data_IF_512706648187
#
_entry.id   IF_512706648187
#
_cell.length_a   1.000
_cell.length_b   1.000
_cell.length_c   1.000
_cell.angle_alpha   90.00
_cell.angle_beta   90.00
_cell.angle_gamma   90.00
#
_symmetry.space_group_name_H-M   'P 1'
#
loop_
_entity.id
_entity.type
_entity.pdbx_description
1 polymer ?
#
# COMPACT_ATOMS: atom_id res chain seq x y z
N UNK A 1 39.44 16.23 -11.35
CA UNK A 1 38.42 15.36 -11.52
C UNK A 1 37.59 15.50 -13.12
N UNK A 2 37.27 14.21 -13.98
CA UNK A 2 37.12 13.95 -14.89
C UNK A 2 36.06 14.69 -15.05
N UNK A 3 35.65 15.63 -15.76
CA UNK A 3 34.13 16.27 -16.06
C UNK A 3 33.65 15.26 -16.93
N UNK A 4 31.99 15.12 -16.28
CA UNK A 4 31.07 13.76 -17.39
C UNK A 4 31.11 15.12 -18.74
N UNK A 5 30.93 14.63 -19.72
CA UNK A 5 30.44 15.10 -21.17
C UNK A 5 29.07 15.46 -20.99
N UNK A 6 28.91 16.75 -21.37
CA UNK A 6 27.05 16.86 -21.44
C UNK A 6 26.87 17.72 -22.45
N UNK A 7 25.31 17.67 -22.75
CA UNK A 7 24.16 19.00 -23.37
C UNK A 7 23.44 19.19 -22.82
N UNK A 8 22.89 20.20 -23.05
CA UNK A 8 21.94 20.88 -22.40
C UNK A 8 21.06 21.42 -23.47
N UNK A 9 19.94 21.09 -23.84
CA UNK A 9 18.74 21.74 -24.65
C UNK A 9 17.66 22.45 -24.02
N UNK A 10 16.79 23.44 -24.51
CA UNK A 10 15.59 23.19 -24.07
C UNK A 10 14.72 22.90 -24.09
N UNK A 11 14.68 21.44 -24.61
CA UNK A 11 13.61 20.32 -24.32
C UNK A 11 14.43 19.00 -23.97
N UNK A 12 15.34 18.98 -23.64
CA UNK A 12 16.65 18.11 -23.11
C UNK A 12 17.85 18.38 -22.33
N UNK A 13 18.31 17.39 -21.24
CA UNK A 13 19.48 17.43 -21.21
C UNK A 13 20.38 15.98 -21.99
N UNK A 14 21.07 15.48 -22.40
CA UNK A 14 21.92 14.13 -22.39
C UNK A 14 23.37 14.47 -21.56
N UNK A 15 23.89 13.16 -20.93
CA UNK A 15 25.08 13.14 -20.74
C UNK A 15 25.79 12.05 -20.47
N UNK A 16 26.91 11.44 -20.67
CA UNK A 16 27.86 10.27 -20.97
C UNK A 16 28.46 9.66 -19.47
N UNK A 17 27.97 8.52 -18.85
CA UNK A 17 28.56 7.89 -17.97
C UNK A 17 28.16 6.44 -17.83
N UNK A 18 29.46 5.99 -17.59
CA UNK A 18 29.57 4.52 -16.83
C UNK A 18 29.01 3.61 -18.53
N UNK A 19 29.91 4.60 -20.08
CA UNK A 19 29.82 3.75 -21.24
C UNK A 19 28.35 3.99 -21.93
N UNK A 20 27.69 4.35 -20.86
CA UNK A 20 25.89 4.62 -21.29
C UNK A 20 25.72 6.08 -21.89
N UNK A 21 24.34 6.24 -22.43
CA UNK A 21 23.89 7.69 -23.10
C UNK A 21 22.59 7.78 -22.36
N UNK A 22 22.34 9.06 -21.25
CA UNK A 22 21.22 9.39 -20.63
C UNK A 22 20.67 10.64 -21.01
N UNK A 23 19.70 10.15 -21.47
CA UNK A 23 18.76 11.67 -21.69
C UNK A 23 17.47 11.82 -20.86
N UNK A 24 17.36 13.10 -20.59
CA UNK A 24 16.40 13.35 -19.53
C UNK A 24 15.38 14.77 -20.45
N UNK A 25 14.46 14.11 -20.45
CA UNK A 25 13.12 16.04 -21.04
C UNK A 25 13.23 16.88 -20.10
N UNK A 26 12.79 17.89 -20.81
CA UNK A 26 12.78 19.33 -19.43
C UNK A 26 11.78 19.06 -18.51
N UNK A 27 10.64 18.29 -18.59
CA UNK A 27 9.45 17.98 -17.64
C UNK A 27 9.62 17.17 -16.64
N UNK A 28 10.88 16.55 -16.99
CA UNK A 28 11.23 15.43 -16.01
C UNK A 28 11.28 15.71 -14.43
N UNK A 29 11.16 15.36 -13.39
CA UNK A 29 10.94 15.80 -11.95
C UNK A 29 12.49 16.52 -11.42
N UNK A 30 13.70 15.52 -12.23
CA UNK A 30 15.20 15.49 -11.70
C UNK A 30 15.85 16.25 -12.34
N UNK A 31 15.14 17.01 -13.39
CA UNK A 31 15.71 17.99 -14.64
C UNK A 31 16.60 19.17 -14.30
N UNK A 32 16.21 19.71 -13.27
CA UNK A 32 16.53 20.54 -12.46
C UNK A 32 17.98 20.33 -11.76
N UNK A 33 17.53 19.14 -10.96
CA UNK A 33 18.78 18.86 -10.04
C UNK A 33 19.90 18.24 -11.02
N UNK A 34 19.89 17.63 -12.22
CA UNK A 34 20.90 17.26 -12.87
C UNK A 34 21.13 18.14 -13.77
N UNK A 35 20.58 19.16 -14.34
CA UNK A 35 21.71 20.16 -14.62
C UNK A 35 22.15 21.14 -14.38
N UNK A 36 21.58 21.31 -12.85
CA UNK A 36 22.62 21.79 -11.98
C UNK A 36 24.16 21.24 -11.53
N UNK A 37 23.78 20.08 -11.32
CA UNK A 37 24.80 18.95 -10.88
C UNK A 37 25.58 19.02 -11.83
N UNK A 38 25.46 18.26 -12.97
CA UNK A 38 26.20 18.51 -14.50
C UNK A 38 26.92 19.86 -14.36
N UNK A 39 26.67 20.84 -14.27
CA UNK A 39 27.15 22.78 -14.44
C UNK A 39 28.11 22.83 -13.49
N UNK A 40 27.71 22.59 -12.68
CA UNK A 40 28.66 22.81 -11.14
C UNK A 40 29.63 21.87 -10.71
N UNK A 41 29.34 20.42 -11.76
CA UNK A 41 30.49 19.43 -11.45
C UNK A 41 30.67 18.74 -9.65
N UNK A 42 29.31 19.01 -9.24
CA UNK A 42 29.47 18.61 -8.06
C UNK A 42 28.80 17.48 -7.44
N UNK A 43 28.01 16.87 -8.40
CA UNK A 43 27.37 15.31 -8.67
C UNK A 43 28.27 14.33 -9.11
N UNK A 44 28.56 13.42 -9.00
CA UNK A 44 29.39 12.02 -9.33
C UNK A 44 28.68 11.64 -10.56
N UNK A 45 28.78 10.70 -11.32
CA UNK A 45 28.32 9.87 -12.42
C UNK A 45 27.16 8.94 -11.67
N UNK A 46 27.53 8.22 -10.82
CA UNK A 46 26.64 7.27 -10.23
C UNK A 46 25.37 7.73 -9.87
N UNK A 47 25.43 9.25 -8.96
CA UNK A 47 24.49 9.46 -8.81
C UNK A 47 23.35 10.79 -9.85
N UNK A 48 24.55 10.68 -10.71
CA UNK A 48 23.62 11.61 -12.23
C UNK A 48 22.50 10.37 -12.81
N UNK A 49 23.51 9.12 -12.86
CA UNK A 49 22.82 8.04 -13.52
C UNK A 49 21.34 7.68 -12.45
N UNK A 50 21.39 7.88 -10.93
CA UNK A 50 19.80 7.67 -10.15
C UNK A 50 19.01 8.33 -10.83
N UNK A 51 19.28 9.97 -10.62
CA UNK A 51 18.68 10.73 -10.78
C UNK A 51 18.06 11.11 -11.89
N UNK A 52 18.63 10.21 -12.96
CA UNK A 52 18.68 10.32 -14.94
C UNK A 52 17.89 8.81 -14.82
N UNK A 53 17.23 7.84 -14.52
CA UNK A 53 16.84 6.60 -14.91
C UNK A 53 16.64 5.95 -13.27
N UNK A 54 15.11 6.24 -13.34
CA UNK A 54 14.14 5.40 -12.04
C UNK A 54 14.67 4.21 -12.21
N UNK A 55 14.95 3.08 -12.60
CA UNK A 55 15.06 1.71 -12.57
C UNK A 55 16.87 1.40 -11.97
N UNK A 56 17.84 2.22 -12.30
CA UNK A 56 18.91 2.78 -11.54
C UNK A 56 18.90 2.76 -9.87
N UNK A 57 18.00 3.76 -9.73
CA UNK A 57 17.66 4.34 -8.56
C UNK A 57 16.81 3.09 -7.74
N UNK A 58 16.26 2.71 -8.76
CA UNK A 58 15.26 1.39 -7.76
C UNK A 58 16.31 0.27 -7.65
N UNK A 59 17.25 -0.31 -8.58
CA UNK A 59 17.94 -1.41 -8.13
C UNK A 59 18.81 -1.14 -6.98
N UNK A 60 19.48 0.02 -7.07
CA UNK A 60 20.48 0.57 -6.06
C UNK A 60 19.92 0.86 -4.53
N UNK A 61 17.93 1.29 -4.43
CA UNK A 61 17.64 1.68 -3.55
C UNK A 61 17.48 -0.04 -2.51
N UNK A 62 17.33 -1.24 -3.77
CA UNK A 62 16.65 -2.59 -2.93
C UNK A 62 18.29 -3.71 -3.19
N UNK A 63 19.68 -2.97 -3.16
CA UNK A 63 20.64 -3.24 -3.02
C UNK A 63 20.29 -4.86 -4.34
N UNK A 64 20.17 -4.09 -5.17
CA UNK A 64 20.27 -5.32 -6.52
C UNK A 64 19.06 -6.26 -6.81
N UNK A 65 18.31 -6.32 -5.71
CA UNK A 65 17.01 -7.28 -5.90
C UNK A 65 15.95 -7.40 -6.70
N UNK A 66 15.60 -5.87 -6.79
CA UNK A 66 14.49 -5.43 -7.94
C UNK A 66 15.54 -5.06 -9.12
N UNK A 67 15.11 -5.66 -10.08
CA UNK A 67 15.63 -5.13 -11.22
C UNK A 67 14.58 -4.98 -12.26
N UNK A 68 14.93 -4.14 -13.15
CA UNK A 68 14.18 -3.75 -14.96
C UNK A 68 14.51 -4.38 -15.64
N UNK A 69 14.07 -5.46 -16.41
CA UNK A 69 14.50 -5.67 -18.05
C UNK A 69 13.36 -5.81 -19.00
N UNK A 70 13.27 -4.87 -20.34
CA UNK A 70 11.90 -3.87 -20.94
C UNK A 70 11.07 -3.75 -20.16
N UNK A 71 10.15 -4.30 -20.19
CA UNK A 71 8.96 -3.63 -19.13
C UNK A 71 8.90 -4.66 -17.97
N UNK A 72 9.26 -5.68 -18.00
CA UNK A 72 9.55 -6.68 -16.80
C UNK A 72 10.36 -5.76 -15.33
N UNK A 73 9.33 -5.77 -14.10
CA UNK A 73 10.41 -5.56 -12.94
C UNK A 73 10.07 -7.34 -12.14
N UNK A 74 11.76 -7.10 -11.79
CA UNK A 74 12.24 -8.58 -11.08
C UNK A 74 12.31 -8.52 -10.09
N UNK A 75 12.11 -9.44 -8.85
CA UNK A 75 12.77 -9.33 -7.47
C UNK A 75 13.30 -11.17 -7.47
N UNK A 76 14.54 -10.51 -7.46
CA UNK A 76 15.35 -12.19 -7.11
C UNK A 76 15.69 -12.94 -7.86
N UNK A 77 15.26 -12.54 -9.21
CA UNK A 77 15.20 -13.00 -10.71
C UNK A 77 13.62 -13.51 -11.24
N UNK A 78 12.52 -13.24 -10.07
CA UNK A 78 10.98 -13.32 -10.08
C UNK A 78 10.52 -12.28 -11.06
N UNK A 79 9.23 -12.27 -11.85
CA UNK A 79 9.11 -11.50 -12.42
C UNK A 79 7.59 -11.13 -11.48
N UNK A 80 7.72 -9.94 -11.14
CA UNK A 80 6.59 -9.33 -10.04
C UNK A 80 6.10 -8.08 -10.65
N UNK A 81 4.53 -8.06 -10.19
CA UNK A 81 3.42 -7.34 -10.55
C UNK A 81 2.52 -6.65 -9.55
N UNK A 82 1.87 -5.80 -9.80
CA UNK A 82 0.48 -5.19 -9.45
C UNK A 82 0.99 -3.91 -8.31
N UNK A 83 0.51 -3.66 -7.43
CA UNK A 83 0.80 -3.00 -6.07
C UNK A 83 1.59 -2.83 -5.82
N UNK A 84 3.06 -4.08 -5.91
CA UNK A 84 4.80 -4.14 -5.44
C UNK A 84 5.07 -2.96 -6.54
N UNK A 85 4.65 -3.52 -7.55
CA UNK A 85 5.64 -2.49 -8.50
C UNK A 85 5.67 -1.10 -8.77
N UNK A 86 4.01 -0.98 -8.39
CA UNK A 86 3.43 0.84 -8.39
C UNK A 86 3.89 1.25 -7.11
N UNK A 87 3.98 0.47 -6.11
CA UNK A 87 4.47 0.72 -4.40
C UNK A 87 6.04 1.36 -4.81
N UNK A 88 6.59 0.11 -5.24
CA UNK A 88 7.86 0.51 -5.87
C UNK A 88 8.39 1.96 -5.99
N UNK A 89 8.16 1.83 -7.38
CA UNK A 89 8.17 3.08 -8.17
C UNK A 89 7.58 4.35 -7.42
N UNK A 90 6.48 4.50 -7.03
CA UNK A 90 5.87 5.18 -6.11
C UNK A 90 6.95 5.96 -4.61
N UNK A 91 7.69 5.02 -4.53
CA UNK A 91 8.33 5.60 -3.32
C UNK A 91 9.83 6.42 -3.93
N UNK A 92 9.89 5.49 -4.75
CA UNK A 92 11.04 6.40 -5.38
C UNK A 92 11.14 7.49 -6.48
N UNK A 93 9.86 7.94 -6.51
CA UNK A 93 9.55 9.00 -7.22
C UNK A 93 9.63 10.16 -5.95
N UNK A 94 9.20 9.87 -5.11
CA UNK A 94 9.46 10.60 -3.72
C UNK A 94 10.30 10.60 -2.65
N UNK A 95 11.07 10.03 -3.52
CA UNK A 95 12.74 9.63 -2.46
C UNK A 95 12.11 9.16 -0.82
N UNK A 96 11.49 7.96 -1.18
CA UNK A 96 11.12 7.25 0.24
C UNK A 96 11.61 6.20 0.70
N UNK A 97 11.78 5.59 1.61
CA UNK A 97 12.51 4.51 2.23
C UNK A 97 11.80 3.09 1.63
N UNK A 98 12.55 1.99 0.58
CA UNK A 98 12.11 1.13 -0.13
C UNK A 98 12.44 0.00 0.72
N UNK A 99 12.90 -0.13 2.04
CA UNK A 99 13.17 -1.40 2.72
C UNK A 99 11.68 -1.92 2.82
N UNK A 100 10.92 -1.49 3.49
CA UNK A 100 9.83 -2.36 4.26
C UNK A 100 8.86 -3.01 3.12
N UNK A 101 8.94 -2.19 1.67
CA UNK A 101 8.30 -2.94 0.54
C UNK A 101 9.24 -4.42 0.33
N UNK A 102 10.69 -3.80 0.36
CA UNK A 102 11.27 -5.29 -0.11
C UNK A 102 11.54 -6.50 0.73
N UNK A 103 11.11 -6.19 2.01
CA UNK A 103 11.23 -6.72 3.52
C UNK A 103 9.68 -7.76 3.45
N UNK A 104 8.74 -7.21 3.01
CA UNK A 104 7.57 -7.59 2.95
C UNK A 104 7.51 -8.49 1.50
N UNK A 105 7.70 -8.18 0.55
CA UNK A 105 8.23 -8.93 -0.47
C UNK A 105 8.96 -10.07 -0.38
N UNK A 106 10.11 -10.18 0.13
CA UNK A 106 11.30 -10.99 1.07
C UNK A 106 9.96 -12.00 1.29
N UNK A 107 9.28 -11.44 2.11
CA UNK A 107 8.60 -12.29 3.50
C UNK A 107 7.33 -13.45 2.02
N UNK A 108 6.70 -12.50 1.57
CA UNK A 108 5.74 -12.63 0.32
C UNK A 108 6.37 -14.01 0.13
N UNK A 109 7.65 -13.98 -0.83
CA UNK A 109 7.50 -14.84 -1.91
C UNK A 109 8.81 -16.50 -0.52
N UNK A 110 8.83 -16.35 0.01
CA UNK A 110 8.57 -17.46 1.68
C UNK A 110 7.45 -18.01 1.35
N UNK A 111 6.53 -17.48 1.46
CA UNK A 111 4.82 -18.16 1.92
C UNK A 111 4.65 -19.33 0.54
N UNK A 112 4.23 -20.72 1.22
CA UNK A 112 4.17 -21.70 0.63
C UNK A 112 2.81 -21.60 0.03
N UNK A 113 1.79 -20.81 0.08
CA UNK A 113 0.45 -20.76 -0.77
C UNK A 113 0.67 -20.01 -1.85
N UNK A 114 0.96 -20.12 -3.21
CA UNK A 114 0.99 -19.76 -4.71
C UNK A 114 -0.45 -18.70 -4.48
N UNK A 115 -1.85 -19.29 -4.33
CA UNK A 115 -2.81 -18.13 -4.32
C UNK A 115 -3.02 -17.28 -2.90
N UNK A 116 -2.01 -17.68 -1.91
CA UNK A 116 -1.83 -16.21 -1.58
C UNK A 116 -1.06 -15.64 -1.84
N UNK A 117 0.38 -15.41 -2.61
CA UNK A 117 1.01 -14.74 -3.07
C UNK A 117 0.47 -14.08 -4.33
N UNK A 118 -0.27 -14.55 -4.78
CA UNK A 118 -1.11 -13.89 -6.04
C UNK A 118 -2.43 -12.83 -5.40
N UNK A 119 -2.99 -13.42 -4.64
CA UNK A 119 -4.04 -12.70 -3.73
C UNK A 119 -3.83 -12.09 -2.86
N UNK A 120 -2.97 -11.56 -2.35
CA UNK A 120 -2.40 -10.74 -0.96
C UNK A 120 -2.39 -9.24 -1.52
N UNK A 121 -2.18 -8.73 -2.91
CA UNK A 121 -1.95 -7.91 -3.07
C UNK A 121 -3.14 -6.90 -3.35
N UNK A 122 -4.02 -7.81 -3.79
CA UNK A 122 -5.89 -7.50 -3.47
C UNK A 122 -6.02 -7.26 -2.27
N UNK A 123 -5.86 -7.87 -1.34
CA UNK A 123 -6.21 -7.13 0.50
C UNK A 123 -5.28 -5.69 0.53
N UNK A 124 -4.04 -5.91 0.02
CA UNK A 124 -3.38 -5.03 0.25
C UNK A 124 -3.60 -3.08 -0.67
N UNK A 125 -4.25 -3.05 -1.32
CA UNK A 125 -5.10 -2.57 -2.43
C UNK A 125 -6.15 -2.26 -1.84
N UNK A 126 -6.75 -3.17 -0.98
CA UNK A 126 -8.00 -2.76 -0.32
C UNK A 126 -8.17 -1.88 1.03
N UNK A 127 -6.65 -2.64 1.83
CA UNK A 127 -6.56 -2.49 3.32
C UNK A 127 -6.03 -0.86 3.21
N UNK A 128 -4.80 -0.78 2.55
CA UNK A 128 -4.76 1.14 2.66
C UNK A 128 -4.31 1.75 4.15
N UNK A 129 -3.87 0.27 4.51
CA UNK A 129 -2.89 1.25 6.01
C UNK A 129 -1.75 0.70 6.27
N UNK A 130 -0.89 0.51 4.60
CA UNK A 130 0.76 0.50 4.43
C UNK A 130 1.49 -0.81 5.41
N UNK A 131 2.82 -0.90 5.29
CA UNK A 131 4.06 -0.75 6.04
C UNK A 131 4.41 -0.67 6.85
N UNK A 132 4.73 -1.21 7.86
CA UNK A 132 5.95 -1.38 9.08
C UNK A 132 6.66 -1.31 8.49
N UNK A 133 7.94 -0.97 9.08
CA UNK A 133 9.54 -0.53 8.89
C UNK A 133 10.10 -1.61 8.87
N UNK A 134 9.96 -2.79 9.36
CA UNK A 134 9.90 -3.84 9.08
C UNK A 134 9.51 -5.19 8.16
N UNK A 135 8.74 -5.15 7.71
CA UNK A 135 8.43 -5.21 6.21
C UNK A 135 6.64 -5.99 6.61
N UNK A 136 6.34 -5.86 7.95
CA UNK A 136 5.07 -6.66 8.11
C UNK A 136 3.81 -5.67 7.40
N UNK A 137 2.36 -5.78 7.51
CA UNK A 137 1.36 -5.06 6.58
C UNK A 137 0.48 -5.02 7.83
N UNK A 138 -0.29 -3.99 8.27
CA UNK A 138 -1.04 -3.38 9.38
C UNK A 138 -2.46 -4.10 8.51
N UNK A 139 -3.18 -4.74 9.58
CA UNK A 139 -4.24 -4.99 9.27
C UNK A 139 -5.37 -4.76 10.35
N UNK A 140 -6.81 -4.61 10.87
CA UNK A 140 -7.78 -4.73 11.53
C UNK A 140 -8.35 -5.95 11.94
N UNK A 141 -8.91 -5.87 12.98
CA UNK A 141 -9.85 -6.56 13.63
C UNK A 141 -10.87 -6.26 14.34
N UNK A 142 -12.05 -6.54 14.63
CA UNK A 142 -13.32 -6.09 15.52
C UNK A 142 -12.79 -8.34 16.95
N UNK A 143 -12.97 -7.34 17.93
CA UNK A 143 -12.65 -8.21 19.01
C UNK A 143 -13.99 -7.99 19.70
N UNK A 144 -14.10 -8.75 20.81
CA UNK A 144 -14.96 -8.82 21.96
C UNK A 144 -14.76 -7.78 22.89
N UNK A 145 -15.48 -7.02 23.98
CA UNK A 145 -15.36 -5.90 25.04
C UNK A 145 -13.77 -6.85 26.20
N UNK A 146 -13.75 -8.26 25.87
CA UNK A 146 -12.63 -8.56 27.15
C UNK A 146 -11.73 -9.12 25.85
N UNK A 147 -11.08 -8.71 24.66
CA UNK A 147 -10.65 -8.87 23.91
C UNK A 147 -10.71 -10.39 22.75
N UNK A 148 -11.54 -11.14 23.83
CA UNK A 148 -11.21 -12.27 22.70
C UNK A 148 -12.23 -12.39 21.23
N UNK A 149 -11.61 -13.23 20.24
CA UNK A 149 -12.09 -13.03 19.04
C UNK A 149 -13.92 -13.17 19.11
N UNK A 150 -14.19 -12.55 18.56
CA UNK A 150 -16.02 -12.51 18.28
C UNK A 150 -16.05 -13.90 18.20
N UNK A 151 -15.89 -14.75 16.88
CA UNK A 151 -16.89 -16.34 17.12
C UNK A 151 -16.58 -16.81 17.55
N UNK A 152 -14.97 -17.07 18.04
CA UNK A 152 -14.64 -18.32 19.32
C UNK A 152 -14.84 -17.98 20.32
N UNK A 153 -14.22 -16.93 20.81
CA UNK A 153 -13.82 -16.30 22.26
C UNK A 153 -13.06 -17.06 22.62
N UNK A 154 -12.51 -17.69 22.12
CA UNK A 154 -10.78 -18.51 22.60
C UNK A 154 -9.78 -17.70 22.30
N UNK A 155 -9.24 -16.75 21.58
CA UNK A 155 -8.13 -16.46 21.25
C UNK A 155 -8.00 -15.26 21.60
N UNK A 156 -6.90 -14.83 22.56
CA UNK A 156 -6.70 -13.24 23.07
C UNK A 156 -5.70 -12.27 22.11
N UNK A 157 -6.91 -11.15 21.90
CA UNK A 157 -6.06 -10.13 21.54
C UNK A 157 -5.51 -9.13 22.01
N UNK A 158 -5.59 -9.14 23.51
CA UNK A 158 -5.11 -8.28 24.39
C UNK A 158 -4.16 -7.34 23.44
N UNK A 159 -3.61 -5.73 23.20
CA UNK A 159 -2.34 -5.85 22.63
C UNK A 159 -1.34 -5.95 23.56
N UNK A 160 0.07 -6.43 22.51
CA UNK A 160 1.03 -7.18 22.58
C UNK A 160 1.05 -8.43 22.31
N UNK A 161 -0.22 -9.31 22.30
CA UNK A 161 -0.28 -10.61 21.71
C UNK A 161 0.01 -10.82 20.46
N UNK A 162 0.76 -12.04 20.26
CA UNK A 162 1.42 -13.03 18.86
C UNK A 162 0.22 -14.07 19.04
N UNK A 163 -0.85 -13.68 18.56
CA UNK A 163 -2.03 -14.59 18.06
C UNK A 163 -1.49 -16.09 16.82
N UNK A 164 -1.57 -17.23 17.40
CA UNK A 164 -1.43 -18.41 16.39
C UNK A 164 -1.84 -19.65 16.19
N UNK A 165 -1.86 -19.70 15.34
CA UNK A 165 -2.47 -21.68 15.05
C UNK A 165 -1.46 -21.88 13.90
N UNK A 166 -1.48 -23.43 13.84
CA UNK A 166 -0.44 -24.41 12.73
C UNK A 166 -1.06 -24.01 11.44
N UNK A 167 -0.10 -23.75 10.97
CA UNK A 167 -0.63 -23.03 8.78
C UNK A 167 -1.65 -24.23 8.50
N UNK A 168 -1.67 -25.75 8.83
CA UNK A 168 -1.88 -26.65 8.30
C UNK A 168 -3.50 -27.09 9.00
N UNK A 169 -3.86 -26.19 10.44
CA UNK A 169 -4.82 -25.69 10.79
C UNK A 169 -6.00 -24.95 10.38
N UNK A 170 -5.30 -23.84 9.25
CA UNK A 170 -6.05 -22.96 8.46
C UNK A 170 -6.74 -23.41 7.12
N UNK A 171 -8.07 -23.27 6.67
CA UNK A 171 -8.24 -23.47 5.42
C UNK A 171 -7.64 -22.80 4.20
N UNK A 172 -6.63 -23.53 3.09
CA UNK A 172 -6.12 -22.84 2.57
C UNK A 172 -7.21 -22.47 1.37
N UNK A 173 -8.54 -22.77 0.87
CA UNK A 173 -9.33 -22.72 0.06
C UNK A 173 -9.67 -20.96 0.00
N UNK A 174 -9.17 -20.25 -1.20
CA UNK A 174 -10.23 -19.27 -1.46
C UNK A 174 -11.22 -19.20 -1.56
N UNK A 175 -11.63 -20.46 -1.98
CA UNK A 175 -13.54 -20.52 -2.37
C UNK A 175 -14.30 -20.50 -1.31
N UNK A 176 -13.53 -20.89 -0.40
CA UNK A 176 -14.36 -20.92 1.00
C UNK A 176 -14.58 -19.90 2.01
N UNK A 177 -15.71 -18.95 2.03
CA UNK A 177 -15.79 -17.57 2.41
C UNK A 177 -15.67 -17.74 3.93
N UNK A 178 -16.21 -18.35 4.71
CA UNK A 178 -15.95 -18.06 6.51
C UNK A 178 -15.44 -19.70 6.78
N UNK A 179 -14.03 -19.82 7.18
CA UNK A 179 -13.56 -20.97 7.55
C UNK A 179 -12.98 -21.21 8.84
N UNK A 180 -12.21 -22.16 8.84
CA UNK A 180 -11.48 -22.48 10.17
C UNK A 180 -9.85 -21.62 9.77
N UNK A 181 -9.46 -20.42 10.65
CA UNK A 181 -8.58 -19.36 10.45
C UNK A 181 -8.28 -18.19 11.57
N UNK A 182 -7.40 -17.58 11.39
CA UNK A 182 -7.57 -16.37 11.91
C UNK A 182 -7.70 -15.40 11.15
N UNK A 183 -8.90 -14.67 11.19
CA UNK A 183 -9.33 -12.86 10.65
C UNK A 183 -8.82 -12.02 10.90
N UNK A 184 -8.19 -11.38 9.54
CA UNK A 184 -7.60 -10.23 10.15
C UNK A 184 -8.88 -9.02 8.84
N UNK A 185 -9.12 -8.17 8.95
CA UNK A 185 -9.79 -6.99 7.39
C UNK A 185 -9.23 -6.16 7.27
N UNK A 186 -9.92 -5.20 6.06
CA UNK A 186 -9.43 -3.98 5.59
C UNK A 186 -10.32 -3.32 6.25
N UNK A 187 -10.24 -2.19 6.55
CA UNK A 187 -11.53 -0.98 7.17
C UNK A 187 -12.98 -1.35 6.51
N UNK A 188 -12.72 -1.93 5.15
CA UNK A 188 -13.89 -2.01 5.03
C UNK A 188 -15.00 -2.96 5.45
N UNK A 189 -14.15 -4.12 5.77
CA UNK A 189 -14.49 -5.28 6.26
C UNK A 189 -15.06 -4.94 7.87
N UNK A 190 -15.10 -3.66 8.57
CA UNK A 190 -15.30 -3.93 10.28
C UNK A 190 -16.56 -3.56 10.07
N UNK A 191 -17.31 -2.81 9.37
CA UNK A 191 -18.80 -2.63 9.93
C UNK A 191 -19.54 -4.21 9.64
N UNK A 192 -19.16 -4.70 8.75
CA UNK A 192 -19.83 -6.30 8.81
C UNK A 192 -19.51 -6.71 9.88
N UNK A 193 -18.64 -6.74 10.21
CA UNK A 193 -18.48 -7.40 11.99
C UNK A 193 -18.58 -6.96 13.20
N UNK A 194 -19.19 -5.66 13.36
CA UNK A 194 -19.44 -5.01 14.58
C UNK A 194 -18.66 -3.83 15.05
N UNK A 195 -18.16 -2.90 14.19
CA UNK A 195 -17.67 -2.22 14.20
C UNK A 195 -18.33 -0.89 15.37
N UNK A 196 -19.63 -0.70 15.07
CA UNK A 196 -20.60 -0.07 15.39
C UNK A 196 -21.13 -0.50 16.48
N UNK A 197 -20.99 -1.34 17.10
CA UNK A 197 -21.29 -2.11 18.33
C UNK A 197 -20.55 -1.63 19.60
N UNK A 198 -21.28 -1.25 20.43
CA UNK A 198 -20.69 -0.64 21.53
C UNK A 198 -19.94 -1.80 22.93
N UNK A 199 -20.26 -2.39 22.51
CA UNK A 199 -19.98 -3.98 23.42
C UNK A 199 -18.59 -4.91 22.31
N UNK A 200 -18.10 -3.97 21.68
CA UNK A 200 -17.13 -5.21 20.79
C UNK A 200 -15.87 -3.73 20.57
N UNK A 201 -14.81 -4.25 20.53
CA UNK A 201 -12.94 -3.22 20.58
C UNK A 201 -12.91 -3.55 18.95
N UNK A 202 -12.05 -2.52 18.43
CA UNK A 202 -11.39 -3.11 17.47
C UNK A 202 -10.01 -2.71 17.79
N UNK A 203 -8.77 -3.40 17.22
CA UNK A 203 -7.53 -4.01 16.95
C UNK A 203 -6.98 -3.55 16.14
N UNK A 204 -5.46 -2.98 16.23
CA UNK A 204 -4.36 -2.74 14.99
C UNK A 204 -3.92 -3.91 15.12
N UNK A 205 -3.29 -5.11 13.98
CA UNK A 205 -2.81 -6.00 13.90
C UNK A 205 -1.64 -5.69 13.13
N UNK A 206 -0.32 -7.02 13.31
CA UNK A 206 0.91 -6.68 12.45
C UNK A 206 0.93 -8.55 11.95
N UNK A 207 0.90 -8.66 10.44
CA UNK A 207 1.08 -10.16 10.16
C UNK A 207 2.14 -10.08 9.00
N UNK A 208 3.03 -10.95 9.20
CA UNK A 208 3.66 -11.58 7.65
C UNK A 208 3.26 -11.94 6.89
N UNK A 209 3.52 -11.70 5.44
CA UNK A 209 3.24 -12.05 3.92
C UNK A 209 3.05 -13.28 3.85
N UNK A 210 4.12 -14.03 4.50
CA UNK A 210 4.21 -15.08 4.46
C UNK A 210 3.48 -16.38 5.40
N UNK A 211 2.80 -15.81 6.77
CA UNK A 211 1.85 -16.03 7.57
C UNK A 211 -0.03 -15.53 7.14
N UNK A 212 0.55 -15.49 5.73
CA UNK A 212 -1.17 -15.23 5.02
C UNK A 212 -1.50 -16.91 4.29
N UNK A 213 -2.42 -17.41 4.65
CA UNK A 213 -2.97 -18.17 4.02
C UNK A 213 -3.90 -18.34 2.82
N UNK A 214 -5.07 -17.69 3.04
CA UNK A 214 -5.76 -16.98 2.07
C UNK A 214 -6.15 -15.90 2.05
N UNK A 215 -6.64 -15.18 0.68
CA UNK A 215 -7.44 -13.82 0.56
C UNK A 215 -8.93 -15.02 0.05
N UNK A 216 -9.26 -14.56 0.43
CA UNK A 216 -10.98 -15.24 0.34
C UNK A 216 -11.59 -14.24 -1.28
N UNK A 217 -12.90 -14.94 -1.90
CA UNK A 217 -12.74 -14.19 -3.03
C UNK A 217 -14.13 -13.54 -3.32
N UNK A 218 -15.02 -13.47 -2.26
CA UNK A 218 -16.31 -13.00 -1.99
C UNK A 218 -16.11 -11.87 -1.10
N UNK A 219 -15.13 -11.46 -0.54
CA UNK A 219 -15.13 -10.29 -0.02
C UNK A 219 -14.36 -8.63 -0.55
N UNK A 220 -14.47 -9.14 -2.25
CA UNK A 220 -13.17 -8.32 -2.86
C UNK A 220 -11.94 -7.94 -2.30
N UNK A 221 -11.30 -9.07 -1.48
CA UNK A 221 -10.14 -8.55 -0.72
C UNK A 221 -10.24 -7.99 0.46
N UNK A 222 -11.24 -7.67 0.96
CA UNK A 222 -11.31 -6.85 2.41
C UNK A 222 -11.15 -7.74 3.55
N UNK A 223 -10.71 -9.12 3.18
CA UNK A 223 -10.43 -10.06 4.19
C UNK A 223 -9.44 -11.39 3.88
N UNK A 224 -8.82 -11.73 5.15
CA UNK A 224 -7.73 -12.60 4.97
C UNK A 224 -7.73 -13.30 6.00
N UNK A 225 -7.59 -15.07 5.49
CA UNK A 225 -6.95 -15.98 6.69
C UNK A 225 -5.14 -16.21 7.07
N UNK A 226 -4.72 -15.79 7.97
CA UNK A 226 -3.48 -15.93 8.34
C UNK A 226 -3.35 -17.50 9.55
N UNK A 227 -1.92 -17.74 9.32
CA UNK A 227 -1.85 -18.35 11.01
C UNK A 227 -1.09 -18.23 11.93
N UNK A 228 -0.70 -16.39 11.94
CA UNK A 228 -0.10 -15.89 12.83
C UNK A 228 -0.12 -14.12 12.51
N UNK A 229 -0.37 -13.39 13.71
CA UNK A 229 -0.28 -12.27 13.88
C UNK A 229 0.32 -11.61 15.09
N UNK A 230 0.35 -10.21 15.40
CA UNK A 230 0.73 -9.83 16.61
C UNK A 230 -0.25 -8.30 16.54
N UNK A 231 -1.00 -8.54 18.41
CA UNK A 231 -1.73 -7.28 18.52
C UNK A 231 -0.94 -6.01 18.68
N UNK A 232 -1.20 -5.02 18.11
CA UNK A 232 0.02 -3.64 18.03
C UNK A 232 -0.68 -2.87 18.96
N UNK A 233 -2.08 -2.51 18.88
CA UNK A 233 -2.68 -1.54 19.91
C UNK A 233 -4.62 -1.82 19.99
N UNK A 234 -4.94 -1.12 20.69
CA UNK A 234 -6.73 -0.88 20.50
C UNK A 234 -6.96 0.31 19.63
N UNK A 235 -7.87 0.49 18.83
CA UNK A 235 -7.96 2.14 18.13
C UNK A 235 -9.17 2.44 18.93
N UNK A 236 -9.27 3.07 18.81
CA UNK A 236 -10.48 4.18 18.56
C UNK A 236 -11.34 4.20 17.73
N UNK A 237 -12.10 4.20 18.10
CA UNK A 237 -13.24 3.68 16.87
C UNK A 237 -14.12 5.40 16.46
N UNK A 238 -14.24 5.75 17.23
CA UNK A 238 -14.23 7.25 16.32
C UNK A 238 -13.52 7.97 15.35
N UNK A 239 -12.05 7.87 15.82
CA UNK A 239 -11.31 8.53 15.19
C UNK A 239 -10.98 7.40 13.89
N UNK A 240 -11.11 6.07 14.01
CA UNK A 240 -10.85 4.82 12.99
C UNK A 240 -12.62 5.45 11.73
N UNK A 241 -13.41 5.43 12.44
CA UNK A 241 -14.58 5.57 11.68
C UNK A 241 -14.02 6.73 10.74
N UNK A 242 -13.65 8.55 11.39
CA UNK A 242 -13.26 9.25 10.91
C UNK A 242 -12.62 9.46 9.40
N UNK A 243 -11.14 8.50 9.86
CA UNK A 243 -9.87 8.00 9.08
C UNK A 243 -10.64 7.52 7.97
N UNK A 244 -11.19 6.37 8.19
CA UNK A 244 -11.77 5.81 7.09
C UNK A 244 -12.73 6.91 6.19
N UNK A 245 -13.57 7.36 6.69
CA UNK A 245 -14.79 8.53 5.59
C UNK A 245 -13.69 9.36 5.13
N UNK A 246 -12.86 10.05 6.02
CA UNK A 246 -12.13 10.88 5.01
C UNK A 246 -11.16 10.44 3.87
N UNK A 247 -10.40 8.82 3.47
CA UNK A 247 -10.02 8.34 2.90
C UNK A 247 -11.09 7.25 1.92
N UNK A 248 -12.14 7.22 2.07
CA UNK A 248 -13.07 6.55 1.10
C UNK A 248 -13.44 8.16 -0.15
N UNK A 249 -13.32 9.16 0.20
CA UNK A 249 -13.45 10.28 -0.68
C UNK A 249 -12.60 10.12 -2.09
N UNK A 250 -11.86 9.67 -1.88
CA UNK A 250 -10.61 9.58 -3.19
C UNK A 250 -10.82 8.34 -4.27
N UNK A 251 -12.15 7.80 -3.76
CA UNK A 251 -12.36 6.65 -5.05
C UNK A 251 -13.59 7.07 -4.90
N UNK A 252 -14.44 7.95 -5.37
CA UNK A 252 -15.61 8.26 -6.06
C UNK A 252 -15.47 7.50 -7.23
N UNK A 253 -15.44 6.44 -7.76
CA UNK A 253 -16.07 5.74 -9.19
C UNK A 253 -17.34 4.88 -8.23
N UNK A 254 -18.35 6.07 -8.65
CA UNK A 254 -19.41 5.40 -8.74
C UNK A 254 -19.97 3.80 -8.71
N UNK A 255 -20.22 3.45 -7.35
CA UNK A 255 -20.43 1.76 -7.14
C UNK A 255 -22.37 2.31 -7.25
N UNK A 256 -23.09 2.45 -8.18
CA UNK A 256 -24.46 2.50 -7.43
C UNK A 256 -24.95 1.24 -7.43
N UNK A 257 -25.66 1.91 -6.06
CA UNK A 257 -26.77 0.65 -5.08
C UNK A 257 -27.93 0.90 -5.52
N UNK A 258 -28.40 0.63 -6.64
CA UNK A 258 -29.68 1.01 -6.71
C UNK A 258 -30.67 0.73 -5.57
N UNK A 259 -31.12 1.86 -5.02
CA UNK A 259 -32.83 1.86 -4.43
C UNK A 259 -33.27 3.08 -5.14
N UNK A 260 -33.93 2.37 -6.11
CA UNK A 260 -34.56 3.18 -6.82
C UNK A 260 -36.01 2.98 -6.15
N UNK A 261 -36.36 4.27 -5.42
CA UNK A 261 -38.16 4.34 -4.86
C UNK A 261 -38.32 4.64 -6.48
N UNK A 262 -39.18 4.31 -6.41
CA UNK A 262 -39.88 4.28 -8.13
C UNK A 262 -41.13 4.75 -6.97
N UNK A 263 -41.35 6.11 -7.32
CA UNK A 263 -42.50 7.16 -6.94
C UNK A 263 -43.16 7.23 -8.29
N UNK A 264 -44.25 6.71 -8.44
CA UNK A 264 -44.65 6.08 -9.62
C UNK A 264 -46.05 7.66 -10.35
N UNK A 265 -45.52 8.34 -9.57
CA UNK A 265 -46.04 9.92 -10.41
C UNK A 265 -45.21 10.78 -10.83
N UNK A 266 -44.21 10.72 -10.71
CA UNK A 266 -42.72 12.06 -11.48
C UNK A 266 -42.53 11.55 -13.02
N UNK A 267 -42.58 12.09 -13.94
CA UNK A 267 -41.77 12.15 -15.55
C UNK A 267 -40.77 13.38 -14.63
N UNK A 268 -39.51 12.75 -15.06
CA UNK A 268 -38.42 14.03 -15.19
C UNK A 268 -37.93 13.49 -16.64
N UNK A 269 -37.73 14.79 -17.47
CA UNK A 269 -37.16 14.32 -18.58
C UNK A 269 -35.73 15.36 -17.93
N UNK A 270 -34.59 14.78 -18.57
CA UNK A 270 -33.19 15.19 -18.76
C UNK A 270 -33.24 15.86 -19.48
N UNK A 271 -32.64 17.52 -18.72
CA UNK A 271 -31.44 18.47 -19.47
C UNK A 271 -30.65 17.97 -19.28
N UNK A 272 -29.54 17.92 -20.25
CA UNK A 272 -28.01 17.73 -19.93
C UNK A 272 -27.57 19.16 -20.10
N UNK A 273 -26.94 20.49 -19.26
CA UNK A 273 -26.12 21.06 -19.70
C UNK A 273 -25.18 21.37 -18.65
N UNK A 274 -23.61 21.70 -19.00
CA UNK A 274 -22.62 21.86 -18.35
C UNK A 274 -21.59 21.64 -17.29
N UNK A 275 -20.44 20.97 -18.23
CA UNK A 275 -19.93 20.25 -17.75
C UNK A 275 -18.54 21.25 -17.27
N UNK A 276 -18.76 21.52 -16.06
CA UNK A 276 -17.48 22.36 -15.37
C UNK A 276 -16.06 21.65 -14.67
N UNK A 277 -15.14 21.75 -15.91
CA UNK A 277 -14.11 21.06 -15.23
C UNK A 277 -13.26 21.74 -14.48
N UNK A 278 -13.57 21.02 -13.10
CA UNK A 278 -12.74 22.09 -12.09
C UNK A 278 -11.27 21.08 -11.80
N UNK A 279 -10.44 21.84 -11.66
CA UNK A 279 -8.84 21.51 -11.58
C UNK A 279 -8.51 21.11 -10.18
N UNK A 280 -8.90 19.69 -9.87
CA UNK A 280 -8.19 19.67 -8.69
C UNK A 280 -6.77 20.41 -8.40
N UNK A 281 -6.99 21.60 -7.38
CA UNK A 281 -5.73 21.72 -6.59
C UNK A 281 -5.21 20.75 -5.97
N UNK A 282 -3.86 20.15 -5.55
CA UNK A 282 -3.74 19.69 -4.54
C UNK A 282 -3.78 20.13 -3.26
N UNK A 283 -4.86 18.89 -2.68
CA UNK A 283 -5.48 18.90 -1.71
C UNK A 283 -5.08 19.13 -0.27
N UNK A 284 -4.41 20.27 0.36
CA UNK A 284 -3.84 19.72 1.98
C UNK A 284 -4.60 19.41 2.57
N UNK A 285 -3.79 18.27 3.11
CA UNK A 285 -4.22 17.54 4.10
C UNK A 285 -4.83 18.28 5.46
N UNK A 286 -6.10 17.81 5.94
CA UNK A 286 -6.76 18.52 7.44
C UNK A 286 -5.42 17.79 8.02
N UNK A 287 -5.73 19.01 9.40
CA UNK A 287 -4.97 18.88 10.31
C UNK A 287 -5.24 17.41 10.99
N UNK A 288 -6.16 17.08 11.37
CA UNK A 288 -6.32 16.09 12.03
C UNK A 288 -5.58 14.66 11.39
N UNK A 289 -5.84 14.50 9.79
CA UNK A 289 -5.07 13.46 9.68
C UNK A 289 -3.63 13.90 9.26
N UNK A 290 -2.70 15.22 9.00
CA UNK A 290 -1.50 15.16 9.16
C UNK A 290 -0.97 14.87 10.84
N UNK A 291 -1.74 14.90 11.82
CA UNK A 291 -1.28 14.62 13.26
C UNK A 291 -2.02 13.03 12.96
N UNK A 292 -2.55 12.38 12.70
CA UNK A 292 -2.58 10.99 12.74
C UNK A 292 -1.29 10.51 11.77
N UNK A 293 -0.91 11.23 11.06
CA UNK A 293 0.30 10.44 9.94
C UNK A 293 1.53 10.79 10.87
N UNK A 294 1.91 11.76 11.10
CA UNK A 294 3.01 12.11 11.89
C UNK A 294 2.47 11.38 13.33
N UNK A 295 1.81 10.97 13.86
CA UNK A 295 1.91 10.07 15.17
C UNK A 295 2.20 8.70 14.50
N UNK A 296 1.48 8.46 13.66
CA UNK A 296 1.85 7.20 12.75
C UNK A 296 3.40 7.20 12.41
N UNK A 297 3.55 7.82 11.33
CA UNK A 297 4.87 7.51 10.96
C UNK A 297 6.08 7.99 12.08
N UNK A 298 6.00 8.66 13.15
CA UNK A 298 6.64 8.70 14.30
C UNK A 298 7.10 7.67 14.78
N UNK A 299 5.48 6.97 14.91
CA UNK A 299 5.30 5.41 15.59
C UNK A 299 6.30 4.61 14.76
N UNK A 300 6.31 4.83 13.55
CA UNK A 300 6.53 3.86 12.65
C UNK A 300 8.39 4.11 12.74
N UNK A 301 9.11 5.09 12.68
CA UNK A 301 10.15 5.08 12.80
C UNK A 301 10.75 5.28 14.32
N UNK A 302 10.13 5.14 15.23
CA UNK A 302 10.78 4.86 16.46
C UNK A 302 10.45 3.92 17.21
N UNK A 303 11.55 2.97 16.54
CA UNK A 303 12.24 2.19 17.38
C UNK A 303 13.42 1.34 16.77
#
# INVERSE_FOLDING_TARGET
>A
MNQIPFQISDNSLTFFAHKSVFTVASDHANFAKIAEGLLRGHLDADTLCELADIRIALSKSTDGRISVFGDAVTFDGIEIHNVWVDKLFGFIEKDLPTGALVEALASLMRNPSEKARERLPIFIEQSQLGFLPDGRIAALKVVRGNFRDVYTGTFDNTPGQIVHVDWQDVDPNPDHECSTGLHLGAYRYLPSYGLHDPGKRVVLCAFWPEDVVAVPRDYHGQKMRVCRYEVLQEMDKANLIDFIDANQTTINQYWGTNEIRIDEDKVYEPEIDGVEIQVMKERELHPAEQAFLARFFQFLVGR
#
